data_IF_242536973460
#
_entry.id   IF_242536973460
#
_cell.length_a   1.000
_cell.length_b   1.000
_cell.length_c   1.000
_cell.angle_alpha   90.00
_cell.angle_beta   90.00
_cell.angle_gamma   90.00
#
_symmetry.space_group_name_H-M   'P 1'
#
loop_
_entity.id
_entity.type
_entity.pdbx_description
1 polymer ?
#
# COMPACT_ATOMS: atom_id res chain seq x y z
N UNK A 1 3.80 7.22 17.00
CA UNK A 1 4.66 6.06 16.06
C UNK A 1 5.88 6.34 15.79
N UNK A 2 7.08 5.08 16.17
CA UNK A 2 8.12 5.20 16.12
C UNK A 2 8.20 5.99 14.58
N UNK A 3 9.14 7.05 14.78
CA UNK A 3 9.57 7.98 13.38
C UNK A 3 10.57 7.64 12.97
N UNK A 4 11.42 6.66 13.59
CA UNK A 4 12.87 5.59 12.96
C UNK A 4 11.87 5.02 11.72
N UNK A 5 10.79 4.18 12.49
CA UNK A 5 10.20 3.37 11.16
C UNK A 5 9.51 3.74 10.28
N UNK A 6 8.72 4.70 10.35
CA UNK A 6 8.17 5.72 9.11
C UNK A 6 8.78 6.05 8.61
N UNK A 7 10.25 6.89 8.58
CA UNK A 7 11.16 6.96 7.72
C UNK A 7 11.10 6.14 6.98
N UNK A 8 12.21 4.79 7.60
CA UNK A 8 12.44 3.63 7.10
C UNK A 8 11.01 2.89 5.58
N UNK A 9 10.35 3.16 6.10
CA UNK A 9 8.89 2.63 5.05
C UNK A 9 8.81 4.31 3.79
N UNK A 10 8.94 5.53 4.00
CA UNK A 10 8.70 6.16 3.43
C UNK A 10 10.06 6.23 2.30
N UNK A 11 11.04 6.05 2.79
CA UNK A 11 12.31 5.66 2.01
C UNK A 11 12.23 4.36 1.20
N UNK A 12 12.31 3.06 1.62
CA UNK A 12 11.54 1.86 1.03
C UNK A 12 11.84 1.16 2.07
N UNK A 13 10.09 0.70 1.70
CA UNK A 13 9.60 -0.49 2.80
C UNK A 13 10.71 -1.65 2.17
N UNK A 14 11.21 -2.10 1.18
CA UNK A 14 12.00 -3.46 1.59
C UNK A 14 13.19 -3.55 2.21
N UNK A 15 13.57 -2.06 2.62
CA UNK A 15 14.86 -2.28 3.80
C UNK A 15 14.30 -1.97 5.28
N UNK A 16 12.96 -1.70 5.21
CA UNK A 16 12.40 -1.56 6.50
C UNK A 16 12.45 -2.31 7.36
N UNK A 17 12.62 -2.76 8.97
CA UNK A 17 12.38 -3.49 9.95
C UNK A 17 11.41 -3.87 10.12
N UNK A 18 10.18 -4.08 9.17
CA UNK A 18 9.26 -5.13 9.36
C UNK A 18 8.88 -6.63 9.12
N UNK A 19 7.75 -6.66 9.65
CA UNK A 19 7.69 -8.48 9.43
C UNK A 19 7.51 -8.88 7.89
N UNK A 20 7.59 -10.26 7.90
CA UNK A 20 6.89 -11.11 6.57
C UNK A 20 5.68 -10.66 5.97
N UNK A 21 4.47 -10.68 7.29
CA UNK A 21 3.36 -10.07 6.83
C UNK A 21 3.23 -8.83 6.45
N UNK A 22 4.18 -7.87 6.87
CA UNK A 22 3.57 -6.48 6.35
C UNK A 22 4.43 -6.33 5.14
N UNK A 23 5.54 -6.80 4.67
CA UNK A 23 6.00 -6.66 3.95
C UNK A 23 5.54 -7.51 2.56
N UNK A 24 4.83 -8.59 2.66
CA UNK A 24 3.84 -9.15 1.38
C UNK A 24 2.77 -8.19 1.24
N UNK A 25 2.14 -7.62 2.25
CA UNK A 25 1.23 -6.84 2.40
C UNK A 25 1.56 -5.56 1.60
N UNK A 26 2.85 -4.78 1.66
CA UNK A 26 2.48 -3.66 0.86
C UNK A 26 3.48 -4.33 -0.23
N UNK A 27 4.13 -4.91 -0.83
CA UNK A 27 4.57 -5.47 -1.91
C UNK A 27 3.18 -5.63 -2.74
N UNK A 28 1.42 -6.30 -2.34
CA UNK A 28 0.73 -6.48 -3.00
C UNK A 28 -0.02 -4.87 -3.21
N UNK A 29 0.19 -3.92 -2.08
CA UNK A 29 -0.55 -2.69 -1.81
C UNK A 29 0.51 -1.74 -3.19
N UNK A 30 1.79 -2.48 -3.41
CA UNK A 30 2.17 -1.54 -4.13
C UNK A 30 1.82 -2.26 -5.92
N UNK A 31 1.93 -3.29 -5.85
CA UNK A 31 1.55 -3.92 -7.34
C UNK A 31 0.12 -3.48 -7.79
N UNK A 32 -0.78 -3.19 -7.02
CA UNK A 32 -2.10 -2.95 -6.95
C UNK A 32 -1.96 -1.46 -7.07
N UNK A 33 -1.31 -0.41 -6.87
CA UNK A 33 -1.36 0.81 -7.03
C UNK A 33 -0.47 1.21 -8.48
N UNK A 34 0.79 0.05 -9.03
CA UNK A 34 1.36 0.30 -9.94
C UNK A 34 0.55 -0.38 -11.59
N UNK A 35 0.30 -1.33 -11.05
CA UNK A 35 -1.24 -2.20 -12.18
C UNK A 35 -2.35 -3.54 -11.35
N UNK A 36 -3.53 -2.52 -11.20
CA UNK A 36 -3.87 -3.67 -10.71
C UNK A 36 -4.46 -4.63 -11.73
N UNK A 37 -4.72 -4.47 -12.49
CA UNK A 37 -4.94 -5.49 -13.78
C UNK A 37 -4.01 -6.64 -14.58
N UNK A 38 -3.11 -6.45 -13.85
CA UNK A 38 -1.80 -7.85 -13.48
C UNK A 38 -1.69 -8.26 -11.88
N UNK A 39 -2.97 -8.26 -11.06
CA UNK A 39 -3.01 -8.89 -10.03
C UNK A 39 -3.49 -10.72 -10.48
N UNK A 40 -2.83 -11.15 -9.99
CA UNK A 40 -3.20 -12.60 -10.18
C UNK A 40 -3.76 -13.29 -8.93
N UNK A 41 -3.76 -14.47 -9.10
CA UNK A 41 -4.52 -15.14 -8.17
C UNK A 41 -3.04 -16.06 -6.89
N UNK A 42 -1.86 -15.76 -7.65
CA UNK A 42 -0.34 -16.30 -6.65
C UNK A 42 -0.05 -14.73 -5.85
N UNK A 43 -0.98 -14.11 -6.07
CA UNK A 43 -0.30 -12.51 -5.38
C UNK A 43 -1.53 -12.80 -4.02
N UNK A 44 -2.66 -13.12 -3.97
CA UNK A 44 -3.67 -13.10 -3.29
C UNK A 44 -2.88 -15.24 -2.58
N UNK A 45 -2.52 -15.64 -3.08
CA UNK A 45 -1.55 -16.91 -2.74
C UNK A 45 -0.72 -17.02 -1.77
N UNK A 46 0.37 -15.64 -2.07
CA UNK A 46 1.26 -15.24 -0.99
C UNK A 46 0.73 -14.48 -0.15
N UNK A 47 -0.18 -13.72 0.13
CA UNK A 47 -1.19 -13.10 1.43
C UNK A 47 -1.80 -14.13 2.08
N UNK A 48 -1.97 -15.10 1.72
CA UNK A 48 -2.52 -16.28 2.52
C UNK A 48 -1.37 -17.52 3.27
N UNK A 49 -0.45 -17.32 2.56
CA UNK A 49 1.19 -17.93 3.16
C UNK A 49 1.93 -17.35 4.07
N UNK A 50 1.51 -15.75 4.01
CA UNK A 50 1.76 -14.67 5.10
C UNK A 50 1.14 -14.54 6.41
N UNK A 51 -0.53 -15.33 6.18
CA UNK A 51 -1.16 -15.80 7.18
C UNK A 51 -2.42 -14.21 7.12
N UNK A 52 -2.63 -14.23 6.12
CA UNK A 52 -4.29 -13.04 5.54
C UNK A 52 -5.22 -14.05 5.32
N UNK A 53 -6.22 -13.58 5.76
CA UNK A 53 -7.46 -14.82 5.37
C UNK A 53 -8.18 -13.97 4.24
N UNK A 54 -9.27 -14.33 3.94
CA UNK A 54 -9.52 -14.19 3.01
C UNK A 54 -9.98 -12.41 3.18
N UNK A 55 -10.67 -12.46 4.28
CA UNK A 55 -11.23 -10.82 4.79
C UNK A 55 -10.40 -10.07 4.97
N UNK A 56 -9.10 -10.12 5.61
CA UNK A 56 -7.95 -9.70 5.63
C UNK A 56 -7.64 -9.09 4.45
N UNK A 57 -7.54 -9.62 3.08
CA UNK A 57 -7.13 -9.70 1.81
C UNK A 57 -8.04 -8.95 1.23
N UNK A 58 -9.17 -8.58 1.29
CA UNK A 58 -10.39 -7.61 0.95
C UNK A 58 -10.22 -6.15 1.86
N UNK A 59 -9.98 -6.40 3.09
CA UNK A 59 -9.42 -5.11 3.31
C UNK A 59 -8.15 -4.74 3.17
N UNK A 60 -6.90 -5.42 2.95
CA UNK A 60 -6.00 -4.51 2.25
C UNK A 60 -6.18 -3.78 0.39
N UNK A 61 -7.07 -4.31 0.00
CA UNK A 61 -7.24 -4.19 -1.16
C UNK A 61 -8.41 -2.89 -1.35
N UNK A 62 -9.24 -2.76 -0.59
CA UNK A 62 -10.22 -1.70 -0.39
C UNK A 62 -9.79 -0.56 0.12
N UNK A 63 -8.45 -0.80 1.29
CA UNK A 63 -7.89 0.44 1.98
C UNK A 63 -7.18 0.66 0.81
N UNK A 64 -6.02 -0.05 -0.08
CA UNK A 64 -5.18 0.48 -0.99
C UNK A 64 -5.94 1.19 -2.38
N UNK A 65 -6.63 0.95 -2.43
CA UNK A 65 -8.01 1.25 -3.59
C UNK A 65 -8.04 2.34 -3.22
N UNK A 66 -8.67 2.52 -1.92
CA UNK A 66 -9.15 3.94 -1.31
C UNK A 66 -8.17 5.08 -1.83
N UNK A 67 -7.03 5.13 -1.30
CA UNK A 67 -5.53 5.35 -0.79
C UNK A 67 -5.55 6.46 -2.62
N UNK A 68 -5.67 5.18 -3.42
CA UNK A 68 -5.30 5.54 -4.67
C UNK A 68 -6.19 6.48 -5.86
N UNK A 69 -7.78 6.72 -4.89
CA UNK A 69 -9.07 7.30 -5.61
C UNK A 69 -8.87 8.51 -5.04
N UNK A 70 -8.35 8.64 -3.53
CA UNK A 70 -8.52 9.95 -2.68
C UNK A 70 -7.23 11.20 -3.26
N UNK A 71 -6.02 9.86 -3.52
CA UNK A 71 -4.91 10.88 -4.08
C UNK A 71 -5.03 11.53 -5.03
N UNK A 72 -5.50 10.89 -6.09
CA UNK A 72 -6.39 11.72 -7.72
C UNK A 72 -7.11 12.52 -7.48
N UNK A 73 -7.91 12.28 -6.17
CA UNK A 73 -8.96 13.75 -6.53
C UNK A 73 -8.52 14.52 -5.88
N UNK A 74 -7.27 14.28 -4.55
CA UNK A 74 -6.77 15.70 -4.12
C UNK A 74 -5.48 16.17 -4.67
N UNK A 75 -5.11 15.45 -5.70
CA UNK A 75 -4.16 16.15 -6.74
C UNK A 75 -4.92 16.95 -7.85
N UNK A 76 -5.60 16.51 -8.30
CA UNK A 76 -6.24 16.98 -9.04
C UNK A 76 -7.20 18.47 -9.29
N UNK A 77 -7.61 18.46 -7.55
CA UNK A 77 -8.02 19.74 -6.77
C UNK A 77 -7.06 20.86 -6.44
N UNK A 78 -5.78 20.54 -6.04
CA UNK A 78 -4.40 21.06 -5.93
C UNK A 78 -5.09 21.15 -4.21
N UNK A 79 -5.43 19.99 -3.47
CA UNK A 79 -5.26 19.86 -2.15
C UNK A 79 -4.13 20.04 -1.36
N UNK A 80 -3.84 20.81 -0.31
CA UNK A 80 -2.46 20.58 -0.16
C UNK A 80 -1.34 21.43 -0.66
N UNK A 81 -1.64 21.92 -2.08
CA UNK A 81 -0.60 23.44 -2.55
C UNK A 81 -0.93 24.50 -1.83
N UNK A 82 -0.41 24.73 -0.90
CA UNK A 82 -0.54 26.54 -0.41
C UNK A 82 0.26 26.86 -1.42
N UNK A 83 -0.52 27.65 -2.22
CA UNK A 83 0.06 28.70 -3.30
C UNK A 83 0.78 29.83 -2.96
N UNK A 84 1.93 29.51 -2.90
CA UNK A 84 3.13 30.03 -2.74
C UNK A 84 3.36 30.85 -4.47
N UNK A 85 2.24 31.73 -5.04
CA UNK A 85 2.49 31.92 -6.26
C UNK A 85 2.16 33.52 -6.16
#
# INVERSE_FOLDING_TARGET
>A
MDEQLVGALQADFRTAPISEPERAMLEYAEQLTRDATRITPAHHAALRAAGFDDRAILQITLIASWFNYINRVADALGVGRDQDT
#
